data_IF_530144376787
#
_entry.id   IF_530144376787
#
_cell.length_a   1.000
_cell.length_b   1.000
_cell.length_c   1.000
_cell.angle_alpha   90.00
_cell.angle_beta   90.00
_cell.angle_gamma   90.00
#
_symmetry.space_group_name_H-M   'P 1'
#
loop_
_entity.id
_entity.type
_entity.pdbx_description
1 polymer ?
#
# COMPACT_ATOMS: atom_id res chain seq x y z
N UNK A 1 -5.63 12.18 -13.32
CA UNK A 1 -5.60 10.41 -13.39
C UNK A 1 -4.60 9.78 -14.33
N UNK A 2 -4.30 10.05 -15.45
CA UNK A 2 -3.29 9.20 -16.36
C UNK A 2 -1.97 8.89 -15.38
N UNK A 3 -1.38 9.79 -14.31
CA UNK A 3 -0.12 10.19 -13.68
C UNK A 3 -0.04 9.28 -12.89
N UNK A 4 -1.50 8.90 -12.13
CA UNK A 4 -1.93 7.43 -10.96
C UNK A 4 -1.73 6.36 -11.49
N UNK A 5 -2.55 6.29 -12.52
CA UNK A 5 -2.33 4.99 -13.07
C UNK A 5 -1.10 4.85 -13.57
N UNK A 6 -0.56 5.25 -14.51
CA UNK A 6 0.82 5.05 -14.54
C UNK A 6 2.11 4.62 -13.72
N UNK A 7 2.12 5.58 -12.16
CA UNK A 7 2.47 5.35 -11.08
C UNK A 7 1.96 3.95 -10.18
N UNK A 8 0.65 3.77 -10.84
CA UNK A 8 -0.06 2.05 -9.68
C UNK A 8 0.94 1.38 -11.05
N UNK A 9 0.82 1.24 -12.16
CA UNK A 9 1.48 0.34 -12.90
C UNK A 9 2.93 -0.11 -12.96
N UNK A 10 3.31 1.06 -12.57
CA UNK A 10 5.11 1.26 -12.50
C UNK A 10 5.42 0.31 -11.18
N UNK A 11 4.35 1.24 -10.11
CA UNK A 11 4.88 0.22 -8.36
C UNK A 11 4.29 -0.92 -8.51
N UNK A 12 2.83 -1.14 -9.11
CA UNK A 12 2.49 -2.58 -9.04
C UNK A 12 3.88 -3.53 -9.36
N UNK A 13 4.36 -3.45 -11.02
CA UNK A 13 5.48 -3.85 -11.66
C UNK A 13 6.30 -4.13 -10.92
N UNK A 14 7.01 -2.94 -10.16
CA UNK A 14 8.50 -3.11 -9.61
C UNK A 14 8.17 -4.39 -8.54
N UNK A 15 7.06 -3.88 -7.47
CA UNK A 15 6.46 -5.23 -6.09
C UNK A 15 6.41 -6.55 -7.05
N UNK A 16 5.92 -6.55 -7.88
CA UNK A 16 5.84 -7.88 -8.91
C UNK A 16 6.96 -8.30 -9.05
N UNK A 17 8.09 -7.81 -9.53
CA UNK A 17 8.82 -8.35 -9.83
C UNK A 17 9.79 -8.67 -8.89
N UNK A 18 10.22 -7.78 -7.88
CA UNK A 18 10.50 -7.79 -6.43
C UNK A 18 10.06 -9.43 -6.04
N UNK A 19 9.14 -9.49 -5.84
CA UNK A 19 8.49 -10.90 -5.30
C UNK A 19 8.93 -11.90 -5.93
N UNK A 20 8.62 -11.83 -7.64
CA UNK A 20 9.15 -12.86 -8.57
C UNK A 20 10.96 -13.33 -8.17
N UNK A 21 11.30 -12.09 -7.96
CA UNK A 21 13.29 -12.05 -8.29
C UNK A 21 13.54 -12.53 -6.41
N UNK A 22 12.74 -12.60 -5.61
CA UNK A 22 12.91 -12.53 -4.09
C UNK A 22 12.22 -14.13 -3.66
N UNK A 23 12.01 -15.07 -4.91
CA UNK A 23 11.58 -16.27 -5.42
C UNK A 23 12.91 -17.07 -5.59
N UNK A 24 14.07 -16.23 -6.50
CA UNK A 24 15.49 -16.82 -6.97
C UNK A 24 16.52 -17.48 -5.98
N UNK A 25 17.13 -18.13 -6.26
CA UNK A 25 18.29 -18.07 -5.27
C UNK A 25 19.48 -17.02 -5.38
N UNK A 26 19.49 -15.79 -6.29
CA UNK A 26 19.85 -14.24 -5.99
C UNK A 26 20.01 -13.23 -4.89
N UNK A 27 21.17 -14.33 -3.63
CA UNK A 27 21.20 -13.56 -2.29
C UNK A 27 21.37 -11.80 -2.25
N UNK A 28 22.04 -11.32 -3.35
CA UNK A 28 22.52 -10.06 -4.05
C UNK A 28 20.73 -9.35 -3.98
N UNK A 29 19.98 -9.84 -4.94
CA UNK A 29 18.80 -9.45 -5.23
C UNK A 29 18.08 -9.02 -3.96
N UNK A 30 17.55 -10.03 -3.27
CA UNK A 30 16.95 -10.31 -1.85
C UNK A 30 17.70 -9.00 -1.03
N UNK A 31 18.88 -8.77 -1.00
CA UNK A 31 19.59 -7.57 -0.45
C UNK A 31 18.92 -5.99 -1.15
N UNK A 32 18.27 -6.20 -2.44
CA UNK A 32 18.53 -4.97 -2.83
C UNK A 32 16.33 -5.01 -2.38
N UNK A 33 15.97 -6.01 -2.40
CA UNK A 33 14.58 -5.91 -1.70
C UNK A 33 14.39 -5.18 0.27
N UNK A 34 15.15 -6.17 0.35
CA UNK A 34 15.17 -5.78 1.81
C UNK A 34 15.72 -4.24 2.16
N UNK A 35 16.50 -3.50 0.82
CA UNK A 35 16.44 -2.34 0.96
C UNK A 35 15.79 -1.01 1.13
N UNK A 36 14.69 -1.53 0.18
CA UNK A 36 13.31 -0.66 -0.48
C UNK A 36 12.71 -0.32 1.16
N UNK A 37 12.53 -1.22 1.95
CA UNK A 37 11.96 -0.79 3.83
C UNK A 37 12.81 0.43 3.86
N UNK A 38 14.06 0.01 4.14
CA UNK A 38 15.31 1.15 4.75
C UNK A 38 15.03 2.53 3.85
N UNK A 39 15.03 2.72 2.19
CA UNK A 39 15.30 3.80 1.80
C UNK A 39 13.40 4.31 1.94
N UNK A 40 12.75 3.92 2.07
CA UNK A 40 11.43 4.52 2.29
C UNK A 40 11.09 4.81 3.78
N UNK A 41 11.76 4.40 4.85
CA UNK A 41 11.82 5.01 6.52
C UNK A 41 13.34 6.04 6.14
N UNK A 42 14.07 6.12 5.53
CA UNK A 42 15.04 6.92 5.57
C UNK A 42 14.27 8.26 4.47
N UNK A 43 13.67 7.72 3.70
CA UNK A 43 12.46 9.22 3.11
C UNK A 43 11.81 9.66 3.98
N UNK A 44 10.92 9.11 4.70
CA UNK A 44 9.51 9.21 5.64
C UNK A 44 10.90 10.11 6.86
N UNK A 45 11.93 10.00 7.35
CA UNK A 45 12.70 10.20 8.03
C UNK A 45 13.10 12.05 7.45
N UNK A 46 13.31 12.01 6.56
CA UNK A 46 13.52 13.50 5.12
C UNK A 46 12.53 13.74 5.31
N UNK A 47 11.19 13.25 4.82
CA UNK A 47 10.16 14.45 5.06
C UNK A 47 9.21 14.81 6.08
N UNK A 48 9.78 14.20 7.27
CA UNK A 48 9.00 14.21 8.68
C UNK A 48 10.10 15.35 9.09
N UNK A 49 11.18 16.07 8.87
CA UNK A 49 12.26 16.68 8.95
C UNK A 49 12.12 17.91 8.30
N UNK A 50 11.22 18.10 6.89
CA UNK A 50 11.24 19.09 6.51
C UNK A 50 9.48 19.38 6.53
N UNK A 51 8.72 19.03 7.42
CA UNK A 51 7.17 19.73 7.37
C UNK A 51 6.99 19.76 8.94
N UNK A 52 5.95 20.67 8.17
CA UNK A 52 5.64 21.78 9.80
C UNK A 52 4.59 20.57 10.22
N UNK A 53 4.23 20.94 11.61
CA UNK A 53 3.77 20.08 12.73
C UNK A 53 2.41 19.70 12.35
N UNK A 54 1.39 20.43 11.39
CA UNK A 54 0.19 20.55 11.34
C UNK A 54 0.34 19.52 9.78
N UNK A 55 0.84 19.89 9.07
CA UNK A 55 1.15 19.01 8.28
C UNK A 55 1.90 17.30 8.46
N UNK A 56 2.40 17.21 9.65
CA UNK A 56 2.95 15.77 9.77
C UNK A 56 1.73 15.04 11.02
N UNK A 57 0.63 16.28 11.53
CA UNK A 57 -0.51 15.32 12.16
C UNK A 57 -1.49 15.08 11.00
N UNK A 58 -1.65 15.86 9.51
CA UNK A 58 -2.24 15.11 8.98
C UNK A 58 -2.07 14.31 7.83
N UNK A 59 -0.43 13.62 7.63
CA UNK A 59 0.10 12.65 7.32
C UNK A 59 -0.36 11.84 8.20
N UNK A 60 0.21 12.08 9.42
CA UNK A 60 -0.18 11.07 10.68
C UNK A 60 -1.25 9.92 10.50
N UNK A 61 -2.52 11.19 10.43
CA UNK A 61 -3.67 10.47 10.56
C UNK A 61 -4.31 10.10 9.34
N UNK A 62 -3.49 10.64 8.02
CA UNK A 62 -4.02 9.59 6.88
C UNK A 62 -3.15 8.59 6.97
N UNK A 63 -2.10 8.60 7.58
CA UNK A 63 -1.00 6.91 7.37
C UNK A 63 -1.68 6.13 8.04
N UNK A 64 -2.94 6.14 9.58
CA UNK A 64 -3.40 5.23 10.54
C UNK A 64 -4.54 4.79 9.61
N UNK A 65 -5.10 6.07 8.53
CA UNK A 65 -6.57 6.03 8.28
C UNK A 65 -6.39 4.15 7.15
N UNK A 66 -4.93 5.03 6.76
CA UNK A 66 -4.72 3.55 5.16
C UNK A 66 -4.50 2.64 5.59
N UNK A 67 -3.73 2.38 7.20
CA UNK A 67 -3.37 0.83 8.00
C UNK A 67 -4.35 0.32 8.08
N UNK A 68 -5.86 1.11 8.91
CA UNK A 68 -7.05 0.66 8.98
C UNK A 68 -7.73 -0.02 7.50
N UNK A 69 -7.40 0.79 6.77
CA UNK A 69 -7.79 0.46 5.07
C UNK A 69 -7.54 -0.84 4.73
N UNK A 70 -6.22 -1.49 5.11
CA UNK A 70 -5.66 -2.21 4.78
C UNK A 70 -5.75 -3.33 5.14
N UNK A 71 -6.26 -3.48 6.68
CA UNK A 71 -6.87 -4.64 7.76
C UNK A 71 -8.17 -4.48 6.84
N UNK A 72 -9.08 -4.07 6.62
CA UNK A 72 -10.45 -4.13 6.10
C UNK A 72 -10.38 -4.95 5.03
N UNK A 73 -9.44 -4.73 3.88
CA UNK A 73 -9.20 -5.32 2.78
C UNK A 73 -8.13 -6.53 2.96
N UNK A 74 -7.83 -6.83 3.95
CA UNK A 74 -7.41 -7.97 4.49
C UNK A 74 -8.64 -9.13 5.05
N UNK A 75 -8.68 -8.97 5.61
CA UNK A 75 -10.40 -9.47 6.77
C UNK A 75 -11.72 -9.74 5.57
N UNK A 76 -11.44 -8.52 4.93
CA UNK A 76 -12.89 -8.91 3.71
C UNK A 76 -12.48 -9.91 2.47
N UNK A 77 -11.01 -9.96 1.96
CA UNK A 77 -10.54 -11.31 0.71
C UNK A 77 -10.26 -12.46 1.74
N UNK A 78 -9.91 -12.51 3.30
CA UNK A 78 -10.13 -13.62 3.97
C UNK A 78 -11.42 -13.95 4.13
N UNK A 79 -12.36 -13.43 4.54
CA UNK A 79 -13.95 -14.16 4.52
C UNK A 79 -14.06 -14.62 3.19
N UNK A 80 -14.07 -13.37 2.39
CA UNK A 80 -14.97 -13.73 0.96
C UNK A 80 -14.16 -14.88 0.19
N UNK A 81 -13.00 -15.35 0.67
CA UNK A 81 -11.95 -16.67 -0.33
C UNK A 81 -12.80 -18.02 0.17
N UNK A 82 -13.25 -18.16 1.56
CA UNK A 82 -14.09 -18.90 2.46
C UNK A 82 -15.34 -19.22 1.34
N UNK A 83 -15.80 -18.37 0.68
CA UNK A 83 -17.12 -18.99 -0.23
C UNK A 83 -16.93 -18.43 -1.78
N UNK A 84 -16.32 -17.57 -2.63
CA UNK A 84 -15.42 -17.37 -3.61
C UNK A 84 -14.08 -18.07 -4.13
N UNK A 85 -14.13 -17.95 -5.45
CA UNK A 85 -13.06 -18.18 -6.08
C UNK A 85 -11.61 -16.70 -5.65
N UNK A 86 -10.46 -17.23 -5.56
CA UNK A 86 -9.78 -15.69 -4.88
C UNK A 86 -9.69 -14.78 -6.04
N UNK A 87 -9.60 -14.55 -7.24
CA UNK A 87 -9.66 -13.57 -7.74
C UNK A 87 -11.07 -12.33 -7.78
N UNK A 88 -11.88 -13.18 -7.57
CA UNK A 88 -13.51 -12.79 -7.14
C UNK A 88 -13.28 -11.87 -6.16
N UNK A 89 -12.59 -12.90 -4.44
CA UNK A 89 -12.43 -12.09 -3.33
C UNK A 89 -11.68 -11.37 -3.32
N UNK A 90 -10.69 -10.86 -3.98
CA UNK A 90 -9.95 -9.88 -4.44
C UNK A 90 -10.32 -8.75 -4.82
N UNK A 91 -11.36 -8.64 -5.92
CA UNK A 91 -12.23 -7.58 -6.97
C UNK A 91 -13.02 -7.17 -5.60
N UNK A 92 -13.40 -7.71 -4.95
CA UNK A 92 -15.05 -7.19 -3.73
C UNK A 92 -14.19 -6.53 -2.73
N UNK A 93 -12.80 -7.40 -2.34
CA UNK A 93 -11.81 -6.66 -1.38
C UNK A 93 -11.43 -4.99 -2.07
N UNK A 94 -11.14 -5.14 -2.84
CA UNK A 94 -10.22 -3.76 -3.56
C UNK A 94 -11.52 -3.02 -3.74
N UNK A 95 -13.32 -3.43 -3.89
CA UNK A 95 -14.08 -2.54 -4.46
C UNK A 95 -14.58 -1.70 -2.92
N UNK A 96 -14.40 -2.84 -1.97
CA UNK A 96 -14.75 -2.27 -0.42
C UNK A 96 -13.64 -1.16 -0.07
N UNK A 97 -12.30 -1.52 0.20
CA UNK A 97 -11.66 -0.66 0.40
C UNK A 97 -11.39 0.29 -0.92
N UNK A 98 -11.80 1.09 -1.95
CA UNK A 98 -11.75 1.83 -2.34
C UNK A 98 -12.96 2.82 -1.83
N UNK A 99 -14.10 2.01 -1.77
CA UNK A 99 -15.15 2.78 -1.01
C UNK A 99 -14.66 3.71 0.25
N UNK A 100 -14.09 2.62 1.41
CA UNK A 100 -13.68 3.21 2.30
C UNK A 100 -12.69 4.11 1.94
N UNK A 101 -12.15 4.74 1.23
CA UNK A 101 -10.76 5.26 0.56
C UNK A 101 -11.51 6.66 0.60
N UNK A 102 -12.07 6.29 -0.26
CA UNK A 102 -13.17 7.74 -1.03
C UNK A 102 -13.96 8.38 0.39
N UNK A 103 -14.79 7.90 0.92
CA UNK A 103 -15.62 7.78 2.42
C UNK A 103 -14.74 8.90 3.47
N UNK A 104 -13.43 7.99 3.65
CA UNK A 104 -12.51 8.50 4.91
C UNK A 104 -12.01 9.42 4.12
N UNK A 105 -11.57 9.50 3.16
CA UNK A 105 -11.24 11.07 2.38
C UNK A 105 -12.14 11.83 2.77
N UNK A 106 -13.35 11.81 1.87
CA UNK A 106 -14.92 12.93 2.56
C UNK A 106 -15.12 13.31 4.42
N UNK A 107 -15.23 12.29 5.15
CA UNK A 107 -15.33 12.48 6.90
C UNK A 107 -13.84 13.33 6.92
N UNK A 108 -12.35 12.76 6.89
CA UNK A 108 -11.93 13.07 7.50
C UNK A 108 -11.08 14.21 6.84
N UNK A 109 -10.78 14.45 5.66
CA UNK A 109 -10.12 15.65 5.42
C UNK A 109 -10.74 17.00 5.18
#
# INVERSE_FOLDING_TARGET
MAGYIVQFIIGGTVMLLAAMLSQSKYLFLSGIITLLPILTLMNLNLQVHNMTAENFHLTQRNGIIGAIGMIILMMIIYYCSGFMKPAQSVLVGVGVYVVFMVVSKMTFA
#
